data_IF_746774828714
#
_entry.id   IF_746774828714
#
_cell.length_a   1.000
_cell.length_b   1.000
_cell.length_c   1.000
_cell.angle_alpha   90.00
_cell.angle_beta   90.00
_cell.angle_gamma   90.00
#
_symmetry.space_group_name_H-M   'P 1'
#
loop_
_entity.id
_entity.type
_entity.pdbx_description
1 polymer ?
#
# COMPACT_ATOMS: atom_id res chain seq x y z
N UNK A 1 6.20 12.10 4.00
CA UNK A 1 6.60 11.49 2.46
C UNK A 1 7.49 11.29 2.15
N UNK A 2 7.42 9.91 0.72
CA UNK A 2 8.78 9.80 0.32
C UNK A 2 8.91 10.57 -0.82
N UNK A 3 9.81 11.39 -1.13
CA UNK A 3 10.26 11.60 -2.50
C UNK A 3 10.59 10.72 -3.66
N UNK A 4 10.91 10.59 -5.09
CA UNK A 4 11.24 9.91 -5.74
C UNK A 4 12.59 9.86 -6.08
N UNK A 5 13.43 9.08 -5.76
CA UNK A 5 15.12 9.05 -6.17
C UNK A 5 15.16 8.14 -7.53
N UNK A 6 15.14 8.30 -8.45
CA UNK A 6 15.17 7.27 -9.98
C UNK A 6 16.00 8.45 -10.75
N UNK A 7 16.80 7.81 -11.73
CA UNK A 7 17.71 8.12 -13.00
C UNK A 7 16.99 8.80 -13.81
N UNK A 8 16.65 9.11 -15.05
CA UNK A 8 16.08 9.88 -15.91
C UNK A 8 15.23 8.64 -16.77
N UNK A 9 16.11 7.52 -16.90
CA UNK A 9 15.32 6.59 -17.77
C UNK A 9 14.10 5.75 -16.99
N UNK A 10 14.47 5.53 -15.79
CA UNK A 10 13.94 4.81 -14.82
C UNK A 10 12.50 5.79 -14.88
N UNK A 11 12.70 7.15 -14.63
CA UNK A 11 11.63 8.16 -14.43
C UNK A 11 10.96 8.17 -16.06
N UNK A 12 10.78 8.04 -17.12
CA UNK A 12 10.53 8.04 -18.24
C UNK A 12 10.07 6.08 -18.58
N UNK A 13 10.51 5.33 -17.97
CA UNK A 13 9.87 4.18 -18.45
C UNK A 13 8.79 4.18 -17.02
N UNK A 14 9.02 4.53 -15.59
CA UNK A 14 7.67 4.68 -14.89
C UNK A 14 6.75 5.39 -14.80
N UNK A 15 6.71 6.36 -15.19
CA UNK A 15 5.75 7.59 -15.18
C UNK A 15 5.76 7.76 -16.60
N UNK A 16 4.41 8.78 -17.00
CA UNK A 16 3.77 9.43 -18.33
C UNK A 16 4.55 10.65 -18.59
N UNK A 17 5.61 11.29 -18.06
CA UNK A 17 6.25 12.12 -18.23
C UNK A 17 7.03 12.62 -19.20
N UNK A 18 6.80 13.58 -19.55
CA UNK A 18 7.95 14.26 -20.51
C UNK A 18 9.73 14.01 -20.60
N UNK A 19 10.19 14.10 -21.51
CA UNK A 19 11.41 14.21 -21.46
C UNK A 19 12.48 15.23 -20.79
N UNK A 20 11.35 16.75 -20.87
CA UNK A 20 12.03 18.11 -20.36
C UNK A 20 11.62 17.96 -18.52
N UNK A 21 10.60 16.90 -18.34
CA UNK A 21 10.11 17.16 -17.03
C UNK A 21 11.04 16.06 -16.33
N UNK A 22 11.86 14.95 -16.79
CA UNK A 22 12.43 14.29 -16.22
C UNK A 22 14.19 14.50 -16.15
N UNK A 23 14.06 15.65 -17.41
CA UNK A 23 15.66 16.47 -16.68
C UNK A 23 15.25 17.27 -15.63
N UNK A 24 14.14 17.83 -15.57
CA UNK A 24 13.56 19.31 -14.69
C UNK A 24 14.09 18.43 -13.24
N UNK A 25 13.00 17.18 -12.71
CA UNK A 25 13.32 16.26 -11.36
C UNK A 25 15.02 16.13 -11.20
N UNK A 26 15.58 15.74 -11.88
CA UNK A 26 17.06 15.08 -11.88
C UNK A 26 17.71 16.28 -11.38
N UNK A 27 17.37 18.30 -11.72
CA UNK A 27 17.94 19.06 -11.66
C UNK A 27 17.44 19.68 -10.15
N UNK A 28 16.17 19.09 -9.88
CA UNK A 28 15.69 19.82 -8.71
C UNK A 28 16.55 18.65 -7.60
N UNK A 29 16.30 17.27 -7.87
CA UNK A 29 17.05 16.39 -6.91
C UNK A 29 18.45 17.09 -6.58
N UNK A 30 19.36 17.40 -7.65
CA UNK A 30 20.55 18.14 -7.25
C UNK A 30 20.49 19.15 -6.38
N UNK A 31 19.05 19.57 -6.04
CA UNK A 31 18.75 20.87 -5.68
C UNK A 31 18.10 20.47 -3.85
N UNK A 32 18.16 19.76 -3.87
CA UNK A 32 17.43 19.49 -2.41
C UNK A 32 15.94 18.46 -2.33
N UNK A 33 15.52 18.86 -3.77
CA UNK A 33 14.16 19.04 -3.90
C UNK A 33 13.75 17.75 -4.98
N UNK A 34 12.56 16.64 -4.17
CA UNK A 34 11.91 16.02 -4.28
C UNK A 34 11.00 15.71 -5.05
N UNK A 35 10.05 15.18 -5.48
CA UNK A 35 8.50 14.81 -6.25
C UNK A 35 8.48 13.86 -5.74
N UNK A 36 6.70 13.77 -5.18
CA UNK A 36 6.02 12.45 -4.91
C UNK A 36 5.91 11.82 -5.97
N UNK A 37 5.32 10.34 -5.81
CA UNK A 37 5.40 9.58 -7.06
C UNK A 37 4.06 10.32 -7.50
N UNK A 38 2.48 10.34 -6.65
CA UNK A 38 1.27 11.05 -7.20
C UNK A 38 1.65 12.27 -7.93
N UNK A 39 2.67 13.19 -7.68
CA UNK A 39 2.85 14.58 -8.24
C UNK A 39 3.24 13.74 -9.84
N UNK A 40 3.69 12.61 -9.96
CA UNK A 40 5.08 12.70 -10.92
C UNK A 40 3.89 11.83 -12.14
N UNK A 41 2.81 11.22 -11.39
CA UNK A 41 1.91 10.21 -12.13
C UNK A 41 0.37 11.35 -12.69
N UNK A 42 0.13 12.62 -12.03
CA UNK A 42 -0.21 13.25 -12.33
C UNK A 42 -0.28 14.07 -13.45
N UNK A 43 1.10 14.16 -13.32
CA UNK A 43 2.01 15.43 -14.44
C UNK A 43 2.41 14.91 -15.71
N UNK A 44 1.38 15.21 -16.43
CA UNK A 44 1.57 13.88 -17.72
C UNK A 44 2.24 14.89 -18.76
N UNK A 45 2.36 14.44 -19.56
CA UNK A 45 3.25 15.65 -20.79
C UNK A 45 1.87 16.22 -20.79
N UNK A 46 2.37 17.66 -21.46
CA UNK A 46 0.66 18.30 -21.51
C UNK A 46 0.28 19.05 -20.81
N UNK A 47 0.20 18.39 -18.79
CA UNK A 47 -0.62 18.55 -18.06
C UNK A 47 -0.58 20.10 -17.93
N UNK A 48 -1.14 21.33 -17.14
CA UNK A 48 -0.84 22.40 -16.01
C UNK A 48 -0.10 21.79 -14.93
N UNK A 49 -0.29 20.66 -14.36
CA UNK A 49 0.98 20.82 -13.28
C UNK A 49 2.35 20.28 -13.95
N UNK A 50 2.52 19.46 -15.21
CA UNK A 50 4.23 19.89 -15.83
C UNK A 50 4.49 21.30 -16.19
N UNK A 51 3.51 21.30 -16.15
CA UNK A 51 3.84 23.22 -16.71
C UNK A 51 4.70 23.86 -15.61
N UNK A 52 3.99 23.30 -14.05
CA UNK A 52 4.27 24.20 -13.46
C UNK A 52 5.61 24.02 -12.67
N UNK A 53 5.73 22.47 -12.49
CA UNK A 53 6.89 21.54 -12.50
C UNK A 53 8.34 21.97 -13.48
N UNK A 54 8.02 22.61 -14.79
CA UNK A 54 9.10 23.14 -15.61
C UNK A 54 9.30 24.47 -15.48
N UNK A 55 8.56 25.29 -14.76
CA UNK A 55 8.63 26.61 -14.61
C UNK A 55 9.78 26.82 -13.95
N UNK A 56 10.59 28.11 -14.76
CA UNK A 56 12.13 28.53 -14.17
C UNK A 56 11.67 29.23 -12.89
N UNK A 57 10.73 29.55 -12.07
CA UNK A 57 10.59 29.92 -11.01
C UNK A 57 10.99 28.82 -9.93
N UNK A 58 10.31 27.59 -10.02
CA UNK A 58 10.42 26.57 -9.32
C UNK A 58 11.80 25.82 -9.05
N UNK A 59 12.63 26.46 -10.10
CA UNK A 59 14.26 26.02 -10.24
C UNK A 59 15.23 27.21 -9.52
N UNK A 60 14.71 28.36 -9.65
CA UNK A 60 15.54 29.40 -9.22
C UNK A 60 15.07 29.46 -7.83
N UNK A 61 13.91 29.25 -6.90
CA UNK A 61 13.56 29.18 -5.67
C UNK A 61 13.96 27.92 -4.82
N UNK A 62 14.11 27.03 -5.27
CA UNK A 62 14.25 25.55 -5.16
C UNK A 62 14.77 25.43 -3.27
N UNK A 63 15.96 26.09 -3.05
CA UNK A 63 15.95 26.05 -1.67
C UNK A 63 15.16 26.65 -0.87
N UNK A 64 14.07 27.86 -1.01
CA UNK A 64 12.96 28.37 -0.59
C UNK A 64 11.70 27.99 -1.32
N UNK A 65 11.43 27.31 -1.90
CA UNK A 65 10.16 26.00 -1.56
C UNK A 65 9.44 26.30 -0.46
N UNK A 66 7.91 26.31 -0.93
CA UNK A 66 7.73 26.51 0.40
C UNK A 66 6.26 26.24 -0.21
N UNK A 67 4.72 25.95 0.53
CA UNK A 67 3.43 24.98 0.21
C UNK A 67 3.03 26.44 -0.52
N UNK A 68 2.63 27.92 0.33
CA UNK A 68 2.19 28.99 -0.19
C UNK A 68 2.66 29.19 -2.01
N UNK A 69 4.41 29.73 -2.21
CA UNK A 69 4.99 29.73 -3.47
C UNK A 69 4.06 28.78 -4.41
N UNK A 70 3.92 27.55 -3.75
CA UNK A 70 3.46 26.46 -4.92
C UNK A 70 2.18 26.32 -5.02
N UNK A 71 1.17 26.92 -4.35
CA UNK A 71 -0.20 26.93 -4.62
C UNK A 71 -0.44 28.21 -5.25
N UNK A 72 0.47 29.49 -5.15
CA UNK A 72 -0.26 30.39 -5.76
C UNK A 72 1.01 30.53 -7.43
N UNK A 73 2.08 29.53 -7.21
CA UNK A 73 2.45 29.04 -8.71
C UNK A 73 1.71 28.14 -9.32
N UNK A 74 0.59 27.63 -8.79
CA UNK A 74 -0.31 26.31 -9.41
C UNK A 74 -1.15 27.27 -10.10
N UNK A 75 -1.79 28.14 -9.24
CA UNK A 75 -2.82 28.85 -8.97
C UNK A 75 -2.91 30.22 -10.64
N UNK A 76 -1.97 30.24 -10.65
CA UNK A 76 -1.35 31.47 -11.97
C UNK A 76 -1.59 30.42 -13.16
N UNK A 77 -1.01 29.54 -13.18
CA UNK A 77 -0.73 28.59 -14.45
C UNK A 77 -1.97 27.76 -14.56
N UNK A 78 -2.83 27.88 -13.62
CA UNK A 78 -4.39 26.97 -13.47
C UNK A 78 -4.22 25.86 -13.68
N UNK A 79 -3.39 24.82 -12.78
CA UNK A 79 -3.05 23.76 -11.87
C UNK A 79 -3.58 23.40 -11.06
N UNK A 80 -4.59 24.14 -10.61
CA UNK A 80 -5.24 23.86 -9.29
C UNK A 80 -6.59 22.54 -9.16
N UNK A 81 -7.05 22.64 -10.89
CA UNK A 81 -7.39 21.17 -10.91
C UNK A 81 -7.29 20.07 -10.95
N UNK A 82 -5.87 19.84 -11.33
CA UNK A 82 -5.19 18.49 -10.60
C UNK A 82 -4.65 18.26 -9.80
N UNK A 83 -5.28 19.27 -8.42
CA UNK A 83 -4.43 18.83 -7.03
C UNK A 83 -3.59 20.16 -6.56
N UNK A 84 -4.13 20.45 -5.47
CA UNK A 84 -3.38 21.22 -4.58
C UNK A 84 -1.73 20.63 -4.06
N UNK A 85 -1.39 21.52 -4.50
CA UNK A 85 0.44 21.28 -4.42
C UNK A 85 0.82 21.66 -2.70
N UNK A 86 1.59 21.10 -1.94
CA UNK A 86 2.40 21.04 -0.65
C UNK A 86 3.88 20.71 -0.88
N UNK A 87 4.75 21.69 0.27
CA UNK A 87 5.58 21.33 -0.01
C UNK A 87 6.05 20.64 1.56
N UNK A 88 7.02 19.45 1.82
CA UNK A 88 6.75 18.71 3.02
C UNK A 88 8.19 18.26 3.38
N UNK A 89 9.03 18.45 4.22
CA UNK A 89 10.16 18.20 4.78
C UNK A 89 10.54 16.21 4.97
N UNK A 90 11.52 15.77 4.02
CA UNK A 90 11.77 14.34 4.62
C UNK A 90 13.30 14.16 5.04
N UNK A 91 13.95 14.51 6.26
CA UNK A 91 15.40 14.24 6.67
C UNK A 91 16.02 15.66 5.61
N UNK A 92 16.67 15.89 4.99
CA UNK A 92 17.14 17.05 4.24
C UNK A 92 16.75 17.27 3.24
N UNK A 93 15.91 16.85 2.44
CA UNK A 93 14.84 17.01 1.29
C UNK A 93 13.71 17.81 2.01
N UNK A 94 12.95 18.46 0.95
CA UNK A 94 12.12 18.93 0.52
C UNK A 94 10.94 18.18 -0.68
N UNK A 95 10.20 18.18 -0.19
CA UNK A 95 9.32 16.99 -0.73
C UNK A 95 8.16 17.75 -1.34
N UNK A 96 8.01 18.08 -2.98
CA UNK A 96 6.84 18.43 -3.39
C UNK A 96 5.55 17.54 -3.60
N UNK A 97 4.56 17.69 -2.99
CA UNK A 97 3.49 16.33 -2.98
C UNK A 97 1.83 17.04 -3.47
N UNK A 98 1.06 15.94 -3.33
CA UNK A 98 -0.76 16.66 -3.97
C UNK A 98 -1.35 16.75 -2.10
N UNK A 99 -1.75 17.69 -1.86
CA UNK A 99 -1.94 17.61 -0.16
C UNK A 99 -3.09 16.21 -0.09
N UNK A 100 -3.82 15.84 -0.85
CA UNK A 100 -4.64 14.44 -0.67
C UNK A 100 -3.62 13.42 -0.57
N UNK A 101 -2.11 13.39 -0.62
CA UNK A 101 -1.28 12.79 -0.34
C UNK A 101 -0.71 12.71 1.04
N UNK A 102 -0.57 13.95 1.39
CA UNK A 102 -0.26 14.57 3.03
C UNK A 102 -1.42 14.25 3.75
N UNK A 103 -2.48 14.19 3.36
CA UNK A 103 -3.88 14.12 4.48
C UNK A 103 -4.00 12.50 4.31
N UNK A 104 -3.85 12.03 3.57
CA UNK A 104 -3.57 10.77 3.41
C UNK A 104 -2.62 10.04 4.40
N UNK A 105 -1.61 10.34 4.62
CA UNK A 105 -0.43 9.85 5.32
C UNK A 105 -0.60 10.29 6.71
N UNK A 106 -1.08 11.17 6.62
CA UNK A 106 -1.71 11.98 8.19
C UNK A 106 -2.58 10.97 8.93
N UNK A 107 -3.89 10.53 8.26
CA UNK A 107 -4.92 10.09 8.77
C UNK A 107 -4.28 8.69 8.97
N UNK A 108 -3.89 7.83 8.25
CA UNK A 108 -2.90 6.48 8.93
C UNK A 108 -1.98 6.56 9.30
N UNK A 109 -1.19 7.27 9.63
CA UNK A 109 -0.21 7.30 11.09
C UNK A 109 -1.00 8.18 11.90
N UNK A 110 -2.40 8.58 12.15
CA UNK A 110 -2.80 9.04 13.35
C UNK A 110 -3.57 8.15 13.71
N UNK A 111 -3.95 6.56 13.21
CA UNK A 111 -4.58 5.33 13.38
C UNK A 111 -3.71 4.65 14.12
N UNK A 112 -2.27 4.63 14.58
CA UNK A 112 -0.97 4.38 14.66
C UNK A 112 -0.76 4.58 15.94
N UNK A 113 -1.31 4.16 17.48
CA UNK A 113 -1.31 4.05 18.67
C UNK A 113 -0.06 4.07 19.06
N UNK A 114 0.66 5.14 19.61
CA UNK A 114 1.97 5.67 19.81
C UNK A 114 2.36 4.42 20.81
N UNK A 115 3.13 3.14 20.54
CA UNK A 115 3.18 1.97 21.06
C UNK A 115 4.74 2.56 22.28
N UNK A 116 4.01 3.22 23.17
CA UNK A 116 5.04 3.33 24.48
C UNK A 116 6.20 2.29 24.37
N UNK A 117 6.98 2.15 24.99
CA UNK A 117 7.95 0.66 24.83
C UNK A 117 8.11 0.51 25.94
N UNK A 118 7.50 -0.77 25.69
CA UNK A 118 6.87 -1.84 26.52
C UNK A 118 5.38 -2.85 26.06
N UNK A 119 4.99 -2.40 25.48
CA UNK A 119 3.54 -2.96 24.44
C UNK A 119 4.23 -4.17 23.66
N UNK A 120 4.35 -5.52 24.40
CA UNK A 120 4.38 -6.26 23.12
C UNK A 120 2.92 -6.41 22.12
N UNK A 121 3.13 -6.55 20.50
CA UNK A 121 2.10 -6.32 19.94
C UNK A 121 1.09 -7.25 20.41
N UNK A 122 0.14 -6.95 20.94
CA UNK A 122 -1.17 -7.56 20.95
C UNK A 122 -1.34 -7.79 19.36
N UNK A 123 -1.32 -8.99 19.23
CA UNK A 123 -1.95 -10.43 18.58
C UNK A 123 -3.61 -9.80 18.25
N UNK A 124 -3.90 -9.16 17.09
CA UNK A 124 -5.46 -9.36 16.88
C UNK A 124 -5.37 -10.77 16.86
N UNK A 125 -5.95 -11.12 18.18
CA UNK A 125 -6.25 -12.73 17.66
C UNK A 125 -8.02 -12.08 16.98
N UNK A 126 -7.87 -12.74 15.81
CA UNK A 126 -9.40 -12.71 15.26
C UNK A 126 -10.03 -13.25 16.33
N UNK A 127 -11.46 -11.85 16.51
CA UNK A 127 -12.18 -12.39 17.50
C UNK A 127 -13.25 -12.72 16.57
N UNK A 128 -12.85 -14.29 16.14
CA UNK A 128 -13.75 -15.38 14.85
C UNK A 128 -14.85 -15.73 16.58
N UNK A 129 -15.89 -14.80 16.67
CA UNK A 129 -17.23 -15.34 17.83
C UNK A 129 -17.29 -16.40 17.26
N UNK A 130 -16.28 -17.67 17.99
CA UNK A 130 -17.01 -19.15 17.22
C UNK A 130 -18.46 -19.20 17.39
N UNK A 131 -18.35 -19.53 15.86
CA UNK A 131 -19.73 -19.60 15.17
C UNK A 131 -20.53 -21.19 16.39
N UNK A 132 -19.82 -21.89 16.68
CA UNK A 132 -20.00 -23.13 17.54
C UNK A 132 -19.26 -22.91 18.98
N UNK A 133 -20.14 -23.62 19.85
CA UNK A 133 -19.48 -23.59 21.28
C UNK A 133 -18.29 -24.52 21.57
N UNK A 134 -17.29 -24.85 22.02
CA UNK A 134 -16.66 -25.52 22.04
C UNK A 134 -16.99 -26.83 22.53
N UNK A 135 -17.90 -27.21 23.21
CA UNK A 135 -18.69 -28.27 23.27
C UNK A 135 -19.60 -28.86 22.44
N UNK A 136 -19.79 -28.36 21.06
CA UNK A 136 -20.60 -28.32 20.20
C UNK A 136 -19.91 -28.42 19.17
N UNK A 137 -18.67 -28.16 19.20
CA UNK A 137 -17.90 -28.93 17.87
C UNK A 137 -17.12 -30.24 18.74
N UNK A 138 -16.96 -29.94 19.40
CA UNK A 138 -16.05 -31.79 20.09
C UNK A 138 -17.40 -32.93 19.54
N UNK A 139 -18.59 -32.61 19.69
CA UNK A 139 -19.90 -33.50 19.76
C UNK A 139 -20.04 -33.58 17.69
N UNK A 140 -19.65 -32.97 17.17
CA UNK A 140 -19.86 -32.62 15.74
C UNK A 140 -18.46 -33.36 14.92
N UNK A 141 -17.33 -32.98 15.23
CA UNK A 141 -16.31 -33.28 14.78
C UNK A 141 -15.44 -34.38 15.52
N UNK A 142 -15.53 -35.43 15.49
CA UNK A 142 -15.08 -36.68 16.20
C UNK A 142 -13.66 -36.69 15.42
N UNK A 143 -12.76 -37.60 16.38
CA UNK A 143 -11.43 -38.03 15.75
C UNK A 143 -11.38 -38.47 13.81
N UNK A 144 -12.25 -39.45 14.01
CA UNK A 144 -12.65 -39.54 12.63
C UNK A 144 -13.36 -38.91 11.34
N UNK A 145 -14.01 -38.43 11.72
CA UNK A 145 -14.97 -37.11 11.14
C UNK A 145 -13.29 -36.51 10.90
N UNK A 146 -12.87 -36.14 11.86
CA UNK A 146 -11.52 -35.09 11.29
C UNK A 146 -10.42 -36.05 10.03
N UNK A 147 -9.85 -36.68 10.53
CA UNK A 147 -9.12 -37.60 9.83
C UNK A 147 -9.86 -37.82 8.40
N UNK A 148 -11.10 -38.05 8.46
CA UNK A 148 -12.29 -38.03 6.89
C UNK A 148 -11.56 -36.66 6.00
N UNK A 149 -12.22 -35.65 6.66
CA UNK A 149 -11.84 -34.53 6.38
C UNK A 149 -10.89 -33.81 5.73
N UNK A 150 -9.52 -34.18 6.85
CA UNK A 150 -7.81 -34.08 6.10
C UNK A 150 -8.16 -34.72 4.47
N UNK A 151 -8.29 -36.21 4.80
CA UNK A 151 -8.38 -37.06 3.98
C UNK A 151 -9.03 -36.38 2.76
N UNK A 152 -10.24 -36.32 2.60
CA UNK A 152 -11.14 -35.72 1.12
C UNK A 152 -10.49 -34.35 1.11
N UNK A 153 -9.97 -33.63 2.13
CA UNK A 153 -9.03 -32.16 1.44
C UNK A 153 -7.68 -32.20 0.82
N UNK A 154 -7.25 -33.39 0.85
CA UNK A 154 -5.75 -33.69 0.56
C UNK A 154 -6.04 -34.63 -0.93
N UNK A 155 -6.99 -35.21 -0.58
CA UNK A 155 -7.13 -36.71 -1.90
C UNK A 155 -8.48 -36.15 -3.14
N UNK A 156 -9.28 -35.40 -2.35
CA UNK A 156 -10.54 -35.59 -3.72
C UNK A 156 -10.05 -34.66 -5.01
N UNK A 157 -10.40 -35.62 -6.11
CA UNK A 157 -10.29 -34.97 -7.47
C UNK A 157 -11.52 -33.86 -7.67
N UNK A 158 -12.25 -33.62 -7.02
CA UNK A 158 -13.83 -32.71 -6.93
C UNK A 158 -13.25 -31.33 -6.20
N UNK A 159 -12.91 -30.25 -6.84
CA UNK A 159 -12.93 -29.20 -6.70
C UNK A 159 -13.95 -28.57 -5.13
N UNK A 160 -14.71 -29.05 -5.43
CA UNK A 160 -16.15 -28.30 -4.60
C UNK A 160 -16.43 -29.29 -3.13
N UNK A 161 -15.96 -30.43 -3.34
CA UNK A 161 -15.67 -31.65 -1.58
C UNK A 161 -14.73 -30.91 -1.19
N UNK A 162 -13.59 -30.74 -1.71
CA UNK A 162 -12.08 -29.86 -1.46
C UNK A 162 -12.21 -28.82 -0.66
N UNK A 163 -12.98 -27.87 -1.29
CA UNK A 163 -13.76 -26.51 -0.67
C UNK A 163 -14.35 -26.78 0.48
N UNK A 164 -15.45 -27.66 0.17
CA UNK A 164 -16.21 -28.35 1.73
C UNK A 164 -15.94 -28.71 2.80
N UNK A 165 -14.46 -29.59 2.40
CA UNK A 165 -13.97 -30.06 3.17
C UNK A 165 -12.89 -29.15 4.06
N UNK A 166 -12.21 -28.42 3.58
CA UNK A 166 -11.89 -26.98 3.88
C UNK A 166 -12.23 -26.06 5.17
N UNK A 167 -13.50 -25.89 4.41
CA UNK A 167 -14.74 -25.33 5.33
C UNK A 167 -15.38 -25.77 6.56
N UNK A 168 -15.11 -27.22 6.43
CA UNK A 168 -15.64 -27.58 7.61
C UNK A 168 -14.02 -27.85 8.91
N UNK A 169 -13.34 -27.92 8.42
CA UNK A 169 -11.60 -28.20 9.21
C UNK A 169 -11.57 -27.18 9.59
N UNK A 170 -12.38 -25.85 9.19
CA UNK A 170 -12.03 -24.65 9.75
C UNK A 170 -12.42 -24.62 11.26
N UNK A 171 -13.80 -25.37 11.47
CA UNK A 171 -14.53 -25.29 12.53
C UNK A 171 -14.19 -26.29 13.37
N UNK A 172 -13.36 -27.27 13.03
CA UNK A 172 -12.95 -28.26 13.80
C UNK A 172 -12.07 -27.82 14.86
N UNK A 173 -12.20 -28.78 16.17
CA UNK A 173 -11.07 -28.57 17.30
C UNK A 173 -9.90 -29.35 17.45
N UNK A 174 -8.96 -28.79 15.89
CA UNK A 174 -7.93 -29.38 15.68
C UNK A 174 -6.80 -27.69 15.65
N UNK A 175 -5.67 -28.27 16.21
CA UNK A 175 -5.11 -26.51 16.41
C UNK A 175 -4.80 -26.32 15.26
N UNK A 176 -4.33 -24.77 15.22
CA UNK A 176 -4.32 -23.82 14.00
C UNK A 176 -2.95 -24.48 13.09
N UNK A 177 -1.72 -24.85 13.69
CA UNK A 177 -0.66 -25.67 13.28
C UNK A 177 -1.34 -26.79 12.36
N UNK A 178 -1.90 -27.60 12.77
CA UNK A 178 -2.68 -28.72 11.83
C UNK A 178 -3.14 -28.11 10.64
N UNK A 179 -4.60 -26.99 11.03
CA UNK A 179 -4.81 -26.53 9.99
C UNK A 179 -4.22 -25.66 8.82
N UNK A 180 -3.35 -24.74 9.26
CA UNK A 180 -2.10 -24.51 8.50
C UNK A 180 -1.74 -25.28 7.66
N UNK A 181 -1.36 -26.19 8.22
CA UNK A 181 -0.52 -27.15 7.02
C UNK A 181 -1.14 -28.53 6.26
N UNK A 182 -2.75 -28.42 6.45
CA UNK A 182 -3.69 -28.91 5.57
C UNK A 182 -3.87 -28.16 4.13
N UNK A 183 -3.91 -26.87 4.80
CA UNK A 183 -4.54 -25.71 3.69
C UNK A 183 -3.39 -25.26 3.02
N UNK A 184 -1.59 -25.55 3.31
CA UNK A 184 -0.73 -25.15 2.47
C UNK A 184 -0.72 -26.28 1.75
N UNK A 185 -0.77 -27.39 1.95
CA UNK A 185 -0.39 -28.75 0.91
C UNK A 185 -2.13 -28.18 -0.26
N UNK A 186 -3.30 -27.98 0.12
CA UNK A 186 -3.84 -28.28 -0.50
C UNK A 186 -3.63 -26.67 -1.81
N UNK A 187 -3.58 -25.82 -1.41
CA UNK A 187 -2.51 -24.76 -2.47
C UNK A 187 -1.81 -25.45 -3.34
N UNK A 188 -0.56 -25.72 -3.02
CA UNK A 188 0.29 -26.31 -3.14
C UNK A 188 -0.42 -27.17 -4.65
N UNK A 189 -1.31 -28.13 -4.40
CA UNK A 189 -1.70 -29.22 -5.16
C UNK A 189 -2.21 -28.24 -6.48
N UNK A 190 -1.93 -28.18 -7.72
CA UNK A 190 -2.54 -27.65 -8.88
C UNK A 190 -3.35 -28.73 -9.45
N UNK A 191 -4.51 -27.49 -9.34
CA UNK A 191 -6.50 -27.54 -9.87
C UNK A 191 -6.63 -28.41 -10.78
N UNK A 192 -6.41 -29.46 -10.80
CA UNK A 192 -6.14 -30.55 -12.11
C UNK A 192 -7.92 -30.27 -12.29
#
# INVERSE_FOLDING_TARGET
MKGVLLNKEQLLKRFPISNRLALRVGALQAKGVLLSEAVLETAKQGSPLEVVLIHQEVFKHADKLDTAFMQKLAAEMKAEAEGMLVVTEDGAWKVVALEEELLADQAWKSDRPEVAAGAQLAVIEPTATPLLEAGEASRLFTAEEIARLKLTALTSADASEKIAAMRKLMYAPVTDREKGAVFLRVLVDPIS
#
